data_IF_584120242630
#
_entry.id   IF_584120242630
#
_cell.length_a   1.000
_cell.length_b   1.000
_cell.length_c   1.000
_cell.angle_alpha   90.00
_cell.angle_beta   90.00
_cell.angle_gamma   90.00
#
_symmetry.space_group_name_H-M   'P 1'
#
loop_
_entity.id
_entity.type
_entity.pdbx_description
1 polymer ?
#
# COMPACT_ATOMS: atom_id res chain seq x y z
N UNK A 1 17.81 34.22 20.66
CA UNK A 1 18.91 33.39 20.65
C UNK A 1 19.48 33.43 22.19
N UNK A 2 18.55 32.29 23.21
CA UNK A 2 18.81 32.87 24.99
C UNK A 2 18.70 31.19 24.97
N UNK A 3 19.70 31.04 25.16
CA UNK A 3 20.34 29.47 26.26
C UNK A 3 20.08 29.69 27.62
N UNK A 4 19.05 28.68 28.24
CA UNK A 4 18.48 28.78 29.61
C UNK A 4 20.19 28.15 30.28
N UNK A 5 21.16 29.11 31.06
CA UNK A 5 21.67 29.09 31.98
C UNK A 5 21.67 28.20 33.20
N UNK A 6 21.67 27.48 33.73
CA UNK A 6 21.09 27.22 35.23
C UNK A 6 21.99 27.83 36.18
N UNK A 7 21.87 28.03 37.67
CA UNK A 7 22.14 29.21 38.19
C UNK A 7 23.83 29.30 39.11
N UNK A 8 23.98 27.60 38.88
CA UNK A 8 25.32 26.80 39.82
C UNK A 8 26.37 26.78 38.57
N UNK A 9 26.38 26.92 37.34
CA UNK A 9 28.20 26.36 36.71
C UNK A 9 28.11 24.61 35.97
N UNK A 10 27.23 23.99 36.97
CA UNK A 10 27.18 22.40 36.88
C UNK A 10 26.62 22.24 35.47
N UNK A 11 27.56 21.78 34.28
CA UNK A 11 27.24 20.78 33.50
C UNK A 11 26.10 20.12 33.69
N UNK A 12 24.71 19.43 32.73
CA UNK A 12 24.23 18.66 33.25
C UNK A 12 24.60 17.28 33.80
N UNK A 13 24.02 16.84 35.05
CA UNK A 13 24.44 16.10 35.40
C UNK A 13 24.64 14.47 34.51
N UNK A 14 24.85 13.66 34.49
CA UNK A 14 24.77 12.57 33.44
C UNK A 14 23.76 11.57 33.69
N UNK A 15 23.14 11.72 35.02
CA UNK A 15 21.86 11.01 35.52
C UNK A 15 20.81 11.74 34.83
N UNK A 16 21.08 13.34 34.51
CA UNK A 16 19.69 13.89 34.00
C UNK A 16 19.72 13.74 32.57
N UNK A 17 20.78 13.59 31.73
CA UNK A 17 21.26 13.27 30.63
C UNK A 17 20.15 12.17 29.89
N UNK A 18 20.83 10.96 30.50
CA UNK A 18 19.78 9.54 30.46
C UNK A 18 18.80 9.93 30.82
N UNK A 19 18.12 10.21 32.17
CA UNK A 19 17.03 10.41 32.00
C UNK A 19 15.99 11.44 31.39
N UNK A 20 16.41 12.58 30.47
CA UNK A 20 16.40 12.96 29.36
C UNK A 20 16.10 12.03 27.87
N UNK A 21 17.20 11.21 27.69
CA UNK A 21 17.49 10.32 26.67
C UNK A 21 16.59 9.29 27.11
N UNK A 22 16.21 8.69 28.34
CA UNK A 22 15.22 7.55 28.40
C UNK A 22 13.63 8.18 28.21
N UNK A 23 13.09 9.33 28.50
CA UNK A 23 11.86 10.11 28.26
C UNK A 23 11.72 10.39 26.92
N UNK A 24 12.99 10.68 25.78
CA UNK A 24 12.70 10.81 24.73
C UNK A 24 12.29 9.28 23.67
N UNK A 25 13.25 8.31 24.45
CA UNK A 25 12.92 7.05 23.78
C UNK A 25 11.38 6.19 24.19
N UNK A 26 11.15 6.61 25.48
CA UNK A 26 9.81 6.63 25.78
C UNK A 26 8.40 7.03 25.28
N UNK A 27 8.62 8.26 24.93
CA UNK A 27 8.11 9.33 23.74
C UNK A 27 7.71 8.71 22.55
N UNK A 28 9.07 8.00 21.63
CA UNK A 28 9.21 7.15 20.87
C UNK A 28 8.07 6.67 20.59
N UNK A 29 8.22 5.17 21.70
CA UNK A 29 7.23 4.36 21.84
C UNK A 29 6.11 4.57 22.13
N UNK A 30 5.80 5.56 22.91
CA UNK A 30 4.76 5.75 23.10
C UNK A 30 3.74 6.48 22.18
N UNK A 31 4.62 7.30 21.12
CA UNK A 31 3.71 7.70 19.44
C UNK A 31 3.56 7.01 18.68
N UNK A 32 4.08 5.57 18.71
CA UNK A 32 3.76 4.52 17.74
C UNK A 32 2.57 4.15 18.30
N UNK A 33 2.66 3.51 20.06
CA UNK A 33 1.88 2.92 19.99
C UNK A 33 0.53 3.79 20.81
N UNK A 34 0.29 5.16 20.60
CA UNK A 34 -0.80 6.37 20.31
C UNK A 34 -1.45 6.27 18.94
N UNK A 35 -0.27 6.03 18.34
CA UNK A 35 -0.40 5.46 16.69
C UNK A 35 -1.22 4.43 16.57
N UNK A 36 -0.65 3.50 16.91
CA UNK A 36 -1.03 2.08 16.58
C UNK A 36 -2.74 1.62 17.20
N UNK A 37 -3.04 2.23 18.43
CA UNK A 37 -4.36 2.64 19.52
C UNK A 37 -5.35 3.30 18.85
N UNK A 38 -4.43 4.39 17.82
CA UNK A 38 -5.78 5.56 17.07
C UNK A 38 -6.60 5.04 16.26
N UNK A 39 -5.12 4.35 15.28
CA UNK A 39 -5.65 3.60 13.82
C UNK A 39 -6.44 2.43 14.21
N UNK A 40 -6.47 1.86 15.66
CA UNK A 40 -7.73 1.25 16.10
C UNK A 40 -8.94 1.45 16.98
N UNK A 41 -8.83 2.42 17.55
CA UNK A 41 -9.69 3.11 18.64
C UNK A 41 -10.38 4.17 18.15
N UNK A 42 -9.80 5.32 16.93
CA UNK A 42 -10.22 6.26 16.21
C UNK A 42 -11.97 6.35 15.45
N UNK A 43 -12.20 5.41 15.51
CA UNK A 43 -13.30 4.07 15.13
C UNK A 43 -14.66 3.64 15.52
N UNK A 44 -13.98 4.20 17.01
CA UNK A 44 -15.63 4.04 18.23
C UNK A 44 -16.47 5.02 17.70
N UNK A 45 -17.21 5.35 17.03
CA UNK A 45 -18.45 6.57 16.94
C UNK A 45 -19.83 5.93 17.45
N UNK A 46 -20.68 6.27 18.25
CA UNK A 46 -21.97 5.19 18.90
C UNK A 46 -22.85 5.36 17.92
N UNK A 47 -23.10 5.02 16.45
CA UNK A 47 -24.05 4.79 15.90
C UNK A 47 -25.09 3.55 16.29
N UNK A 48 -26.32 3.77 16.40
CA UNK A 48 -27.35 3.08 17.09
C UNK A 48 -27.65 2.27 15.22
N UNK A 49 -27.89 1.02 14.76
CA UNK A 49 -28.73 0.07 14.03
C UNK A 49 -27.56 -0.01 12.96
N UNK A 50 -27.58 -1.68 12.54
CA UNK A 50 -27.65 -2.37 11.91
C UNK A 50 -26.10 -2.56 11.69
N UNK A 51 -25.94 -3.71 12.12
CA UNK A 51 -24.79 -4.62 12.12
C UNK A 51 -24.92 -5.19 10.48
N UNK A 52 -23.83 -4.51 9.68
CA UNK A 52 -23.81 -4.56 8.16
C UNK A 52 -22.54 -6.09 8.49
N UNK A 53 -22.58 -7.09 8.40
CA UNK A 53 -21.70 -8.10 8.48
C UNK A 53 -20.32 -7.89 7.49
N UNK A 54 -19.10 -7.14 8.47
CA UNK A 54 -17.97 -6.85 8.36
C UNK A 54 -17.31 -7.50 7.01
N UNK A 55 -17.76 -9.24 6.81
CA UNK A 55 -16.79 -10.12 6.09
C UNK A 55 -18.21 -9.52 4.57
N UNK A 56 -18.90 -9.13 4.33
CA UNK A 56 -19.73 -8.64 3.62
C UNK A 56 -18.99 -7.39 2.14
N UNK A 57 -18.77 -6.43 3.38
CA UNK A 57 -18.58 -5.10 2.60
C UNK A 57 -17.03 -5.44 2.04
N UNK A 58 -16.27 -6.01 2.75
CA UNK A 58 -14.52 -6.30 2.10
C UNK A 58 -15.10 -7.20 1.19
N UNK A 59 -15.50 -8.37 1.07
CA UNK A 59 -15.87 -9.21 -0.14
C UNK A 59 -16.41 -8.72 -1.54
N UNK A 60 -17.26 -7.50 -1.31
CA UNK A 60 -17.90 -6.84 -1.99
C UNK A 60 -16.41 -5.98 -3.13
N UNK A 61 -16.17 -4.95 -1.85
CA UNK A 61 -14.98 -4.41 -2.51
C UNK A 61 -13.80 -5.03 -3.70
N UNK A 62 -13.02 -6.13 -2.62
CA UNK A 62 -12.54 -7.25 -3.67
C UNK A 62 -13.01 -7.60 -4.77
N UNK A 63 -14.13 -8.16 -4.92
CA UNK A 63 -14.49 -8.70 -6.23
C UNK A 63 -14.86 -7.13 -7.21
N UNK A 64 -15.47 -6.36 -6.60
CA UNK A 64 -15.24 -4.37 -7.24
C UNK A 64 -13.98 -4.43 -7.65
N UNK A 65 -12.91 -4.33 -6.95
CA UNK A 65 -11.79 -3.72 -7.81
C UNK A 65 -11.49 -5.10 -8.60
N UNK A 66 -11.55 -6.38 -8.37
CA UNK A 66 -11.21 -7.27 -9.69
C UNK A 66 -11.99 -6.97 -10.71
N UNK A 67 -13.09 -6.80 -10.62
CA UNK A 67 -14.09 -6.53 -12.07
C UNK A 67 -13.08 -5.76 -12.88
N UNK A 68 -13.26 -4.30 -12.40
CA UNK A 68 -12.39 -3.25 -12.88
C UNK A 68 -11.48 -2.96 -13.80
N UNK A 69 -10.30 -4.39 -12.99
CA UNK A 69 -8.82 -4.49 -13.03
C UNK A 69 -8.66 -5.61 -13.93
N UNK A 70 -9.63 -6.51 -14.19
CA UNK A 70 -9.27 -7.72 -15.55
C UNK A 70 -9.28 -6.82 -16.41
N UNK A 71 -10.25 -5.63 -17.68
CA UNK A 71 -10.09 -5.65 -18.75
C UNK A 71 -8.45 -5.18 -19.03
N UNK A 72 -7.82 -4.56 -18.14
CA UNK A 72 -6.87 -3.65 -17.85
C UNK A 72 -5.38 -4.88 -17.80
N UNK A 73 -5.70 -5.46 -16.97
CA UNK A 73 -4.46 -6.18 -16.61
C UNK A 73 -4.71 -7.73 -18.31
N UNK A 74 -5.81 -8.08 -18.69
CA UNK A 74 -6.10 -8.71 -19.90
C UNK A 74 -5.62 -7.91 -21.33
N UNK A 75 -5.78 -6.77 -21.07
CA UNK A 75 -4.40 -5.92 -22.22
C UNK A 75 -3.48 -5.87 -22.27
N UNK A 76 -2.81 -5.50 -20.64
CA UNK A 76 -1.39 -5.33 -20.58
C UNK A 76 -0.60 -6.89 -20.88
N UNK A 77 -1.24 -7.70 -20.70
CA UNK A 77 -0.61 -9.08 -20.57
C UNK A 77 -0.70 -9.64 -22.02
N UNK A 78 -1.85 -9.61 -22.98
CA UNK A 78 -1.59 -9.66 -24.22
C UNK A 78 -1.13 -8.84 -25.46
N UNK A 79 -0.57 -7.71 -24.94
CA UNK A 79 0.56 -6.37 -25.41
C UNK A 79 1.81 -7.29 -25.70
N UNK A 80 1.95 -7.80 -24.03
CA UNK A 80 3.27 -7.90 -24.08
C UNK A 80 3.09 -10.04 -24.65
N UNK A 81 2.60 -10.33 -24.50
CA UNK A 81 2.25 -11.75 -25.58
C UNK A 81 2.37 -11.37 -27.16
N UNK A 82 2.05 -10.85 -27.71
CA UNK A 82 2.31 -10.64 -28.84
C UNK A 82 3.78 -10.18 -29.32
N UNK A 83 4.40 -9.91 -28.56
CA UNK A 83 5.69 -9.20 -28.76
C UNK A 83 6.50 -10.53 -28.16
N UNK A 84 6.12 -11.64 -27.72
CA UNK A 84 6.74 -13.00 -28.18
C UNK A 84 7.35 -13.31 -29.13
N UNK A 85 8.46 -14.01 -29.65
CA UNK A 85 9.32 -14.75 -30.14
C UNK A 85 8.23 -15.71 -30.94
N UNK A 86 8.20 -15.95 -31.97
CA UNK A 86 7.26 -16.97 -33.10
C UNK A 86 7.95 -18.00 -32.68
N UNK A 87 8.99 -17.95 -32.63
CA UNK A 87 9.84 -19.02 -33.19
C UNK A 87 9.61 -19.79 -31.82
N UNK A 88 9.58 -19.56 -30.37
CA UNK A 88 8.96 -20.11 -29.45
C UNK A 88 7.61 -21.34 -29.30
N UNK A 89 6.81 -20.68 -30.18
CA UNK A 89 5.56 -21.75 -30.41
C UNK A 89 5.57 -22.75 -31.70
N UNK A 90 6.62 -22.47 -32.36
CA UNK A 90 6.94 -23.17 -34.00
C UNK A 90 7.69 -23.99 -33.45
N UNK A 91 8.69 -24.07 -32.12
CA UNK A 91 9.86 -24.94 -31.30
C UNK A 91 8.99 -26.23 -30.66
N UNK A 92 7.88 -25.66 -29.78
CA UNK A 92 6.74 -26.02 -29.40
C UNK A 92 6.24 -26.96 -29.89
N UNK A 93 5.92 -27.05 -30.87
CA UNK A 93 4.96 -27.47 -31.89
C UNK A 93 5.54 -28.72 -32.51
N UNK A 94 7.18 -28.70 -32.92
CA UNK A 94 8.34 -29.46 -33.29
C UNK A 94 8.24 -30.55 -32.53
N UNK A 95 8.67 -29.92 -30.91
CA UNK A 95 8.81 -31.12 -29.69
C UNK A 95 7.14 -32.13 -29.43
N UNK A 96 6.21 -31.14 -30.31
CA UNK A 96 4.96 -32.42 -30.19
C UNK A 96 4.19 -31.98 -28.81
N UNK A 97 4.43 -30.78 -28.29
CA UNK A 97 4.14 -29.99 -26.96
C UNK A 97 1.78 -29.95 -27.73
N UNK A 98 1.76 -30.25 -26.80
CA UNK A 98 -0.11 -29.64 -27.16
C UNK A 98 0.04 -28.50 -26.67
N UNK A 99 -1.04 -27.09 -27.37
CA UNK A 99 -1.02 -25.88 -27.28
C UNK A 99 -1.49 -25.79 -25.58
N UNK A 100 -1.81 -26.74 -25.24
CA UNK A 100 -2.22 -26.55 -23.64
C UNK A 100 -0.93 -26.18 -23.08
N UNK A 101 -0.34 -27.50 -23.01
CA UNK A 101 1.37 -27.59 -22.13
C UNK A 101 1.93 -26.37 -22.54
N UNK A 102 2.23 -26.19 -24.03
CA UNK A 102 3.14 -25.01 -24.18
C UNK A 102 2.72 -23.67 -23.39
N UNK A 103 1.22 -23.63 -23.44
CA UNK A 103 0.83 -22.10 -22.79
C UNK A 103 1.47 -22.65 -21.72
N UNK A 104 1.06 -23.35 -20.95
CA UNK A 104 1.56 -23.09 -19.56
C UNK A 104 2.89 -23.62 -18.79
N UNK A 105 3.65 -24.03 -19.48
CA UNK A 105 4.88 -24.55 -19.38
C UNK A 105 5.77 -23.64 -19.86
N UNK A 106 5.33 -22.68 -21.05
CA UNK A 106 6.36 -22.49 -21.97
C UNK A 106 6.03 -20.45 -21.91
N UNK A 107 4.26 -19.83 -22.46
CA UNK A 107 4.15 -18.89 -22.42
C UNK A 107 3.90 -17.67 -21.22
N UNK A 108 3.29 -18.99 -20.35
CA UNK A 108 3.36 -18.28 -19.05
C UNK A 108 4.43 -17.68 -18.43
N UNK A 109 5.56 -19.04 -17.92
CA UNK A 109 6.48 -18.18 -17.34
C UNK A 109 7.26 -17.56 -18.00
N UNK A 110 7.41 -17.12 -19.21
CA UNK A 110 8.03 -16.10 -20.30
C UNK A 110 7.02 -14.72 -19.57
N UNK A 111 6.06 -14.54 -19.41
CA UNK A 111 5.21 -13.88 -19.19
C UNK A 111 5.16 -13.54 -17.68
N UNK A 112 5.93 -14.22 -16.54
CA UNK A 112 6.46 -13.76 -15.58
C UNK A 112 6.84 -12.12 -15.32
N UNK A 113 7.57 -11.78 -15.97
CA UNK A 113 8.00 -10.10 -15.75
C UNK A 113 6.54 -9.32 -15.61
N UNK A 114 6.07 -9.33 -16.90
CA UNK A 114 4.83 -8.61 -17.30
C UNK A 114 3.65 -8.43 -15.95
N UNK A 115 3.26 -9.80 -15.53
CA UNK A 115 2.90 -10.14 -14.53
C UNK A 115 2.75 -9.77 -13.10
N UNK A 116 4.38 -9.86 -12.95
CA UNK A 116 5.15 -8.93 -11.68
C UNK A 116 5.06 -7.63 -11.70
N UNK A 117 4.95 -6.39 -12.60
CA UNK A 117 4.96 -5.59 -13.00
C UNK A 117 3.41 -4.91 -12.69
N UNK A 118 2.43 -6.03 -13.61
CA UNK A 118 1.07 -5.66 -13.44
C UNK A 118 0.73 -6.00 -11.94
N UNK A 119 0.95 -6.69 -11.08
CA UNK A 119 0.64 -6.91 -9.71
C UNK A 119 1.13 -5.79 -9.24
N UNK A 120 2.09 -5.17 -9.26
CA UNK A 120 2.71 -3.95 -8.49
C UNK A 120 1.87 -2.99 -8.92
N UNK A 121 1.66 -2.57 -10.23
CA UNK A 121 0.79 -1.76 -10.61
C UNK A 121 -0.72 -1.88 -9.47
N UNK A 122 -1.02 -2.52 -9.73
CA UNK A 122 -2.59 -3.15 -8.79
C UNK A 122 -2.72 -2.84 -7.56
N UNK A 123 -1.63 -3.36 -7.12
CA UNK A 123 -1.06 -2.81 -5.48
C UNK A 123 -1.12 -1.83 -5.21
N UNK A 124 -0.40 -0.53 -6.53
CA UNK A 124 -0.16 0.96 -6.19
C UNK A 124 -1.77 1.29 -6.15
N UNK A 125 -2.29 0.94 -6.98
CA UNK A 125 -3.73 1.79 -7.30
C UNK A 125 -5.08 1.63 -6.20
N UNK A 126 -4.63 0.03 -5.78
CA UNK A 126 -5.62 -0.33 -4.32
C UNK A 126 -5.57 0.33 -3.54
N UNK A 127 -3.83 0.31 -3.32
CA UNK A 127 -3.80 1.35 -2.13
C UNK A 127 -4.46 3.08 -1.82
N UNK A 128 -4.50 3.58 -3.39
CA UNK A 128 -4.78 4.97 -3.15
C UNK A 128 -6.47 5.31 -4.20
N UNK A 129 -7.23 4.19 -3.68
CA UNK A 129 -8.18 3.75 -4.40
C UNK A 129 -9.10 4.75 -2.81
N UNK A 130 -9.91 5.55 -3.49
CA UNK A 130 -10.57 6.03 -2.40
C UNK A 130 -12.54 5.80 -2.59
N UNK A 131 -12.87 5.90 -4.13
CA UNK A 131 -14.08 6.32 -4.12
C UNK A 131 -15.12 5.13 -3.83
N UNK A 132 -14.80 4.04 -4.36
CA UNK A 132 -14.90 2.33 -4.18
C UNK A 132 -15.07 2.50 -2.17
N UNK A 133 -14.01 2.70 -1.78
CA UNK A 133 -13.83 2.58 -0.62
C UNK A 133 -14.67 3.78 -0.14
N UNK A 134 -15.23 4.83 0.00
CA UNK A 134 -15.79 5.95 0.57
C UNK A 134 -17.42 5.26 0.31
N UNK A 135 -17.97 4.82 -0.42
CA UNK A 135 -19.22 4.40 -1.01
C UNK A 135 -19.53 3.10 -0.12
N UNK A 136 -18.84 2.13 -0.51
CA UNK A 136 -18.66 1.05 0.84
C UNK A 136 -18.76 0.75 2.07
N UNK A 137 -17.71 1.67 2.87
CA UNK A 137 -17.53 1.81 3.75
C UNK A 137 -18.05 2.83 4.54
N UNK A 138 -19.12 3.68 4.31
CA UNK A 138 -19.56 4.89 5.06
C UNK A 138 -20.40 4.74 5.82
N UNK A 139 -20.25 4.95 7.03
CA UNK A 139 -20.48 4.36 8.47
C UNK A 139 -20.29 3.37 8.75
N UNK A 140 -19.43 2.40 8.45
CA UNK A 140 -18.51 1.22 9.19
C UNK A 140 -17.30 1.58 9.68
N UNK A 141 -17.43 0.69 10.71
CA UNK A 141 -15.77 0.54 11.69
C UNK A 141 -15.02 0.48 11.09
N UNK A 142 -15.23 0.18 9.67
CA UNK A 142 -13.62 -0.60 8.72
C UNK A 142 -13.42 0.29 7.52
N UNK A 143 -12.75 1.26 7.79
CA UNK A 143 -12.50 2.50 6.71
C UNK A 143 -11.46 2.08 6.22
N UNK A 144 -10.62 2.29 4.83
CA UNK A 144 -9.67 2.14 4.14
C UNK A 144 -8.33 3.33 4.40
N UNK A 145 -7.05 2.97 4.18
CA UNK A 145 -6.44 4.41 4.72
C UNK A 145 -6.90 5.77 4.15
N UNK A 146 -7.34 5.68 2.61
CA UNK A 146 -7.41 7.33 2.01
C UNK A 146 -9.27 8.14 2.62
N UNK A 147 -9.52 6.98 3.07
CA UNK A 147 -10.82 7.24 3.83
C UNK A 147 -10.74 7.70 5.16
N UNK A 148 -10.05 7.27 6.08
CA UNK A 148 -9.81 7.43 7.31
C UNK A 148 -8.88 9.01 7.47
N UNK A 149 -7.74 8.87 6.31
CA UNK A 149 -7.25 10.11 6.28
C UNK A 149 -8.45 11.42 6.10
N UNK A 150 -9.06 11.07 5.22
CA UNK A 150 -9.93 12.09 5.02
C UNK A 150 -11.28 12.38 6.05
N UNK A 151 -11.30 11.68 7.14
CA UNK A 151 -12.30 11.35 7.95
C UNK A 151 -11.22 12.61 9.02
N UNK A 152 -10.19 11.83 9.26
CA UNK A 152 -9.17 12.59 10.30
C UNK A 152 -8.97 14.07 9.69
N UNK A 153 -9.07 14.36 8.86
CA UNK A 153 -8.14 15.92 8.19
C UNK A 153 -10.31 16.54 8.71
N UNK A 154 -11.27 15.79 8.52
CA UNK A 154 -12.24 16.31 8.78
C UNK A 154 -12.82 16.67 10.21
N UNK A 155 -12.23 15.91 11.43
CA UNK A 155 -12.59 15.53 12.45
C UNK A 155 -10.96 16.85 13.51
N UNK A 156 -9.81 17.07 12.67
CA UNK A 156 -8.82 17.35 13.32
C UNK A 156 -8.27 18.66 12.13
N UNK A 157 -9.06 19.36 11.49
CA UNK A 157 -8.36 20.10 10.19
C UNK A 157 -7.91 21.50 10.51
N UNK A 158 -7.95 21.06 12.22
CA UNK A 158 -7.36 22.88 13.02
C UNK A 158 -6.13 22.14 13.51
N UNK A 159 -5.70 20.84 14.08
CA UNK A 159 -4.92 19.99 14.61
C UNK A 159 -3.75 19.93 13.39
N UNK A 160 -3.17 20.78 12.75
CA UNK A 160 -2.77 20.37 11.51
C UNK A 160 -0.95 19.21 11.90
N UNK A 161 -0.24 19.17 13.27
CA UNK A 161 0.37 18.47 13.51
C UNK A 161 0.12 16.98 13.32
N UNK A 162 -1.12 16.91 13.89
CA UNK A 162 -1.95 15.05 13.79
C UNK A 162 -2.28 14.77 12.27
N UNK A 163 -2.95 15.90 11.46
CA UNK A 163 -3.09 15.68 10.10
C UNK A 163 -1.75 15.04 9.24
N UNK A 164 -0.77 15.85 9.44
CA UNK A 164 0.64 15.24 8.61
C UNK A 164 1.45 14.28 9.30
N UNK A 165 0.92 13.64 10.93
CA UNK A 165 1.56 12.71 10.93
C UNK A 165 0.79 11.73 10.48
N UNK A 166 -0.34 11.86 9.89
CA UNK A 166 -1.03 10.54 9.71
C UNK A 166 -0.90 10.63 8.13
N UNK A 167 -0.53 11.33 7.60
CA UNK A 167 -0.51 11.64 5.88
C UNK A 167 1.32 10.36 5.72
N UNK A 168 2.13 11.06 6.66
CA UNK A 168 3.05 10.47 6.64
C UNK A 168 3.06 9.08 6.71
N UNK A 169 2.46 8.81 7.84
CA UNK A 169 2.15 7.26 7.79
C UNK A 169 1.42 6.68 6.66
N UNK A 170 0.55 7.20 6.29
CA UNK A 170 0.23 6.83 5.14
C UNK A 170 0.87 6.70 4.03
N UNK A 171 1.58 6.99 3.79
CA UNK A 171 2.80 7.53 2.63
C UNK A 171 3.84 6.11 2.59
N UNK A 172 4.29 5.84 3.60
CA UNK A 172 4.96 4.59 4.45
C UNK A 172 4.93 3.50 3.58
N UNK A 173 3.91 2.68 3.49
CA UNK A 173 4.28 1.53 2.57
C UNK A 173 4.01 1.46 1.14
N UNK A 174 3.55 2.74 0.63
CA UNK A 174 3.54 3.24 -0.91
C UNK A 174 5.15 3.14 -1.29
N UNK A 175 6.22 3.85 -0.50
CA UNK A 175 7.52 4.06 -0.45
C UNK A 175 8.17 3.09 -0.56
N UNK A 176 8.12 1.98 0.83
CA UNK A 176 8.51 0.74 0.65
C UNK A 176 8.12 -0.20 -0.99
N UNK A 177 6.99 0.20 -1.04
CA UNK A 177 6.30 -0.87 -2.25
C UNK A 177 6.88 -0.26 -3.41
N UNK A 178 7.31 1.25 -3.09
CA UNK A 178 8.22 1.68 -4.51
C UNK A 178 10.14 1.02 -4.55
N UNK A 179 10.14 1.44 -3.63
CA UNK A 179 12.01 1.33 -3.15
C UNK A 179 12.15 -0.25 -3.49
N UNK A 180 11.30 -1.19 -2.96
CA UNK A 180 11.40 -2.88 -3.31
C UNK A 180 11.05 -3.33 -4.71
N UNK A 181 9.58 -2.20 -5.37
CA UNK A 181 8.95 -2.99 -6.66
C UNK A 181 9.86 -2.31 -7.55
N UNK A 182 10.65 -1.19 -7.87
CA UNK A 182 10.97 -0.38 -8.90
C UNK A 182 11.94 -1.17 -9.50
N UNK A 183 13.21 -2.09 -9.23
CA UNK A 183 13.52 -3.40 -9.78
C UNK A 183 12.86 -4.11 -10.91
N UNK A 184 11.44 -4.57 -10.65
CA UNK A 184 10.17 -5.15 -11.30
C UNK A 184 9.65 -4.59 -12.08
N UNK A 185 9.11 -3.31 -11.47
CA UNK A 185 8.86 -2.31 -12.87
C UNK A 185 9.54 -2.09 -14.06
N UNK A 186 10.75 -1.09 -13.45
CA UNK A 186 11.85 -1.31 -15.23
C UNK A 186 12.24 -2.41 -15.68
N UNK A 187 12.13 -3.73 -15.27
CA UNK A 187 12.96 -5.05 -15.85
C UNK A 187 11.17 -5.12 -17.01
N UNK A 188 10.07 -5.13 -15.99
CA UNK A 188 8.89 -5.75 -17.14
C UNK A 188 8.22 -4.43 -18.18
N UNK A 189 8.40 -3.39 -18.13
CA UNK A 189 8.81 -2.02 -19.20
C UNK A 189 9.84 -2.10 -20.48
N UNK A 190 10.77 -2.71 -19.96
CA UNK A 190 11.76 -2.43 -20.76
C UNK A 190 11.96 -4.20 -21.32
N UNK A 191 11.74 -5.22 -20.94
CA UNK A 191 11.86 -6.44 -21.46
C UNK A 191 10.40 -6.39 -22.80
N UNK A 192 9.49 -5.73 -22.43
CA UNK A 192 8.46 -5.80 -23.29
C UNK A 192 8.19 -4.77 -24.37
N UNK A 193 9.40 -3.79 -24.75
CA UNK A 193 9.68 -2.91 -25.55
C UNK A 193 10.86 -2.79 -26.63
N UNK A 194 11.53 -3.64 -25.82
CA UNK A 194 13.05 -3.62 -26.58
C UNK A 194 13.32 -4.92 -27.39
N UNK A 195 12.77 -5.32 -28.60
CA UNK A 195 13.28 -5.95 -29.64
C UNK A 195 12.32 -5.09 -30.83
#
# INVERSE_FOLDING_TARGET
>A
MGYFTAPDGRGPDDDTVDALVDEHVRRRDLLVEILIRAQHDGVEAPGPGGRVRRGGIAQALLILYTAFRVPFTTFLIRAYMIDLPREVDEAAEIDGASRWTAFWRIILPMCKPIITSTVLLHVLFAWNEYLFAMVFTNGSDVQTLPVGLTSLMSKHGTDFPVVFAGMVIAAVPVVLLFVFGQRYIVKGLADGIGK
#
